data_IF_924744047950
#
_entry.id   IF_924744047950
#
_cell.length_a   1.000
_cell.length_b   1.000
_cell.length_c   1.000
_cell.angle_alpha   90.00
_cell.angle_beta   90.00
_cell.angle_gamma   90.00
#
_symmetry.space_group_name_H-M   'P 1'
#
loop_
_entity.id
_entity.type
_entity.pdbx_description
1 polymer ?
#
# COMPACT_ATOMS: atom_id res chain seq x y z
N UNK A 1 -46.75 -45.17 -60.32
CA UNK A 1 -46.98 -45.28 -59.14
C UNK A 1 -45.21 -45.36 -58.57
N UNK A 2 -45.39 -45.18 -57.26
CA UNK A 2 -44.01 -45.08 -56.58
C UNK A 2 -42.29 -44.65 -57.16
N UNK A 3 -42.19 -43.38 -56.22
CA UNK A 3 -41.59 -43.78 -54.81
C UNK A 3 -41.35 -41.96 -54.61
N UNK A 4 -41.83 -41.54 -53.37
CA UNK A 4 -41.33 -40.57 -52.63
C UNK A 4 -40.10 -40.46 -52.02
N UNK A 5 -39.72 -39.17 -51.80
CA UNK A 5 -38.96 -38.92 -49.86
C UNK A 5 -37.23 -38.74 -50.19
N UNK A 6 -36.95 -37.62 -49.86
CA UNK A 6 -36.05 -37.28 -48.64
C UNK A 6 -34.70 -37.02 -49.57
N UNK A 7 -34.87 -35.30 -49.49
CA UNK A 7 -33.43 -35.07 -49.57
C UNK A 7 -33.36 -34.21 -47.56
N UNK A 8 -32.03 -35.00 -47.43
CA UNK A 8 -31.91 -34.82 -46.32
C UNK A 8 -31.01 -33.63 -45.89
N UNK A 9 -31.29 -32.39 -45.93
CA UNK A 9 -30.97 -31.10 -45.22
C UNK A 9 -29.85 -31.31 -44.15
N UNK A 10 -28.27 -32.14 -44.42
CA UNK A 10 -27.46 -31.63 -43.52
C UNK A 10 -27.00 -30.50 -42.83
N UNK A 11 -27.73 -29.09 -42.23
CA UNK A 11 -27.09 -28.07 -41.93
C UNK A 11 -26.44 -28.38 -40.94
N UNK A 12 -25.20 -28.98 -41.09
CA UNK A 12 -24.36 -28.08 -40.29
C UNK A 12 -23.86 -27.37 -39.72
N UNK A 13 -24.28 -26.79 -38.63
CA UNK A 13 -23.98 -25.19 -37.83
C UNK A 13 -22.48 -25.92 -37.51
N UNK A 14 -21.40 -25.17 -37.89
CA UNK A 14 -20.16 -25.46 -37.40
C UNK A 14 -20.43 -24.67 -36.28
N UNK A 15 -20.72 -24.42 -34.87
CA UNK A 15 -20.42 -23.78 -33.98
C UNK A 15 -18.92 -23.60 -33.69
N UNK A 16 -18.14 -22.82 -34.58
CA UNK A 16 -17.38 -22.22 -34.56
C UNK A 16 -17.41 -21.23 -32.83
N UNK A 17 -17.38 -22.11 -31.67
CA UNK A 17 -16.52 -22.21 -30.04
C UNK A 17 -15.55 -21.56 -30.72
N UNK A 18 -15.16 -19.86 -31.41
CA UNK A 18 -13.99 -19.44 -30.68
C UNK A 18 -14.03 -19.10 -29.39
N UNK A 19 -13.76 -20.27 -28.42
CA UNK A 19 -12.97 -20.32 -27.26
C UNK A 19 -11.56 -19.27 -27.49
N UNK A 20 -11.67 -17.90 -27.20
CA UNK A 20 -10.53 -17.10 -27.10
C UNK A 20 -10.04 -17.87 -25.90
N UNK A 21 -9.01 -18.40 -25.96
CA UNK A 21 -8.29 -18.73 -24.64
C UNK A 21 -8.23 -17.18 -24.17
N UNK A 22 -8.50 -17.48 -23.01
CA UNK A 22 -8.17 -15.93 -22.16
C UNK A 22 -6.70 -16.36 -21.95
N UNK A 23 -5.70 -15.10 -23.21
CA UNK A 23 -4.40 -15.38 -22.64
C UNK A 23 -4.23 -14.84 -21.09
N UNK A 24 -3.88 -15.46 -20.26
CA UNK A 24 -3.71 -15.06 -19.62
C UNK A 24 -2.38 -14.20 -19.10
N UNK A 25 -2.51 -12.72 -18.72
CA UNK A 25 -2.01 -11.59 -19.16
C UNK A 25 -0.27 -12.36 -18.17
N UNK A 26 0.27 -11.99 -18.87
CA UNK A 26 2.23 -12.37 -18.88
C UNK A 26 2.59 -11.40 -17.71
N UNK A 27 2.35 -11.28 -16.89
CA UNK A 27 2.82 -9.97 -15.97
C UNK A 27 4.62 -9.98 -15.56
N UNK A 28 5.18 -10.87 -16.20
CA UNK A 28 6.76 -11.04 -16.24
C UNK A 28 6.81 -9.99 -17.29
N UNK A 29 6.22 -10.04 -18.65
CA UNK A 29 6.90 -9.33 -19.73
C UNK A 29 6.41 -8.14 -19.20
N UNK A 30 5.08 -7.83 -18.76
CA UNK A 30 4.68 -6.59 -18.77
C UNK A 30 5.88 -5.85 -17.81
N UNK A 31 5.85 -6.18 -16.66
CA UNK A 31 6.78 -6.17 -15.17
C UNK A 31 8.37 -5.34 -16.22
N UNK A 32 8.50 -6.51 -16.82
CA UNK A 32 9.93 -5.44 -17.19
C UNK A 32 10.03 -4.46 -18.50
N UNK A 33 8.42 -4.42 -19.17
CA UNK A 33 8.60 -2.96 -19.96
C UNK A 33 8.46 -2.46 -19.31
N UNK A 34 7.32 -2.16 -18.48
CA UNK A 34 6.97 -1.01 -17.56
C UNK A 34 8.12 -0.44 -16.31
N UNK A 35 9.12 -1.47 -15.92
CA UNK A 35 9.99 -0.80 -15.27
C UNK A 35 11.44 -0.49 -16.29
N UNK A 36 11.66 -0.86 -17.98
CA UNK A 36 12.32 -0.34 -18.76
C UNK A 36 11.76 1.44 -18.95
N UNK A 37 10.26 1.47 -19.14
CA UNK A 37 10.00 3.06 -19.27
C UNK A 37 9.48 3.64 -18.40
N UNK A 38 9.80 3.06 -17.16
CA UNK A 38 9.47 4.06 -16.00
C UNK A 38 11.20 4.97 -15.44
N UNK A 39 11.96 3.68 -16.48
CA UNK A 39 13.66 3.88 -15.87
C UNK A 39 13.45 5.37 -17.28
N UNK A 40 13.27 5.36 -18.48
CA UNK A 40 13.76 6.10 -19.55
C UNK A 40 12.55 7.37 -19.21
N UNK A 41 11.49 7.29 -18.82
CA UNK A 41 10.46 8.33 -18.56
C UNK A 41 10.94 8.99 -17.57
N UNK A 42 11.92 8.27 -16.45
CA UNK A 42 12.07 9.31 -15.12
C UNK A 42 13.38 9.92 -15.30
N UNK A 43 14.70 9.40 -16.75
CA UNK A 43 16.05 9.75 -16.84
C UNK A 43 15.37 10.89 -17.67
N UNK A 44 14.62 10.96 -18.86
CA UNK A 44 14.40 12.46 -19.83
C UNK A 44 13.48 13.55 -18.75
N UNK A 45 12.51 13.04 -18.11
CA UNK A 45 11.55 14.15 -17.67
C UNK A 45 11.74 14.28 -15.75
N UNK A 46 12.25 13.81 -15.52
CA UNK A 46 12.63 14.31 -14.02
C UNK A 46 13.65 14.90 -13.73
N UNK A 47 13.88 16.23 -12.64
CA UNK A 47 14.45 17.37 -12.96
C UNK A 47 15.90 16.86 -11.61
N UNK A 48 15.60 16.08 -10.96
CA UNK A 48 16.28 15.50 -9.62
C UNK A 48 17.95 15.31 -10.57
N UNK A 49 17.80 14.44 -11.62
CA UNK A 49 19.25 14.21 -12.55
C UNK A 49 20.03 15.82 -12.95
N UNK A 50 19.41 17.06 -13.07
CA UNK A 50 20.22 17.93 -13.92
C UNK A 50 20.02 18.60 -12.35
N UNK A 51 20.04 18.51 -11.43
CA UNK A 51 20.37 19.77 -10.37
C UNK A 51 21.77 19.25 -9.95
N UNK A 52 22.22 20.04 -9.18
CA UNK A 52 24.43 19.63 -8.62
C UNK A 52 23.89 19.09 -7.01
N UNK A 53 24.87 17.92 -6.50
CA UNK A 53 24.89 17.68 -5.18
C UNK A 53 24.50 16.41 -5.48
N UNK A 54 24.73 15.53 -4.12
CA UNK A 54 24.81 14.09 -3.62
C UNK A 54 22.84 13.53 -4.32
N UNK A 55 22.02 14.17 -3.63
CA UNK A 55 20.97 13.84 -4.24
C UNK A 55 20.81 13.34 -5.38
N UNK A 56 21.79 14.08 -6.75
CA UNK A 56 21.31 13.81 -8.19
C UNK A 56 22.03 12.48 -8.46
N UNK A 57 23.44 12.50 -7.76
CA UNK A 57 24.44 11.41 -8.15
C UNK A 57 23.19 10.18 -7.41
N UNK A 58 23.26 10.34 -6.30
CA UNK A 58 21.96 8.98 -5.65
C UNK A 58 21.33 8.49 -6.53
N UNK A 59 20.40 9.35 -7.59
CA UNK A 59 19.06 9.40 -8.35
C UNK A 59 20.02 8.55 -9.41
N UNK A 60 21.04 9.40 -9.99
CA UNK A 60 21.29 8.77 -11.77
C UNK A 60 21.85 7.14 -10.78
N UNK A 61 22.59 7.07 -10.19
CA UNK A 61 23.22 5.50 -10.16
C UNK A 61 21.82 4.69 -9.50
N UNK A 62 20.47 4.87 -8.90
CA UNK A 62 19.97 4.38 -8.97
C UNK A 62 18.74 4.03 -10.30
N UNK A 63 19.16 5.19 -11.51
CA UNK A 63 18.13 4.73 -12.55
C UNK A 63 18.86 3.41 -12.62
N UNK A 64 20.09 3.49 -13.52
CA UNK A 64 20.37 2.14 -13.78
C UNK A 64 20.27 1.22 -12.69
N UNK A 65 21.01 0.98 -11.58
CA UNK A 65 21.35 -0.17 -11.03
C UNK A 65 20.11 -0.66 -10.28
N UNK A 66 18.80 0.43 -9.93
CA UNK A 66 17.43 0.24 -9.37
C UNK A 66 16.33 -0.72 -10.50
N UNK A 67 16.78 -0.44 -12.18
CA UNK A 67 16.36 -1.26 -13.26
C UNK A 67 17.04 -2.66 -13.43
N UNK A 68 18.38 -2.57 -12.83
CA UNK A 68 19.32 -4.10 -13.17
C UNK A 68 18.50 -4.96 -12.11
N UNK A 69 18.49 -4.01 -10.63
CA UNK A 69 18.15 -5.40 -9.52
C UNK A 69 16.23 -5.65 -9.50
N UNK A 70 16.02 -4.57 -9.84
CA UNK A 70 14.58 -4.93 -10.11
C UNK A 70 13.98 -5.91 -11.27
N UNK A 71 15.13 -5.97 -12.91
CA UNK A 71 14.72 -6.87 -13.20
C UNK A 71 15.40 -8.40 -13.28
N UNK A 72 16.44 -8.28 -12.50
CA UNK A 72 16.84 -9.55 -11.33
C UNK A 72 15.56 -10.47 -10.88
N UNK A 73 14.41 -9.73 -10.32
CA UNK A 73 13.34 -9.97 -9.40
C UNK A 73 11.96 -10.35 -10.69
N UNK A 74 12.09 -9.56 -11.84
CA UNK A 74 11.10 -9.88 -12.81
C UNK A 74 10.72 -11.72 -12.52
N UNK A 75 11.69 -12.48 -13.07
CA UNK A 75 11.10 -13.96 -12.89
C UNK A 75 9.80 -14.46 -11.61
N UNK A 76 9.93 -13.65 -10.38
CA UNK A 76 8.99 -13.71 -9.34
C UNK A 76 7.80 -13.03 -9.78
N UNK A 77 7.61 -12.15 -10.81
CA UNK A 77 6.42 -11.71 -10.73
C UNK A 77 5.42 -12.94 -11.28
N UNK A 78 4.17 -12.85 -10.27
CA UNK A 78 2.85 -14.06 -11.33
C UNK A 78 1.18 -13.84 -11.05
N UNK A 79 1.58 -12.58 -10.41
CA UNK A 79 0.18 -11.38 -10.49
C UNK A 79 0.45 -10.39 -10.79
N UNK A 80 -1.00 -9.59 -11.20
CA UNK A 80 -1.03 -8.54 -11.30
C UNK A 80 0.06 -7.54 -9.89
N UNK A 81 -0.35 -8.56 -8.69
CA UNK A 81 -0.17 -7.53 -7.33
C UNK A 81 1.90 -7.79 -7.56
N UNK A 82 2.11 -8.86 -7.60
CA UNK A 82 3.68 -9.03 -7.85
C UNK A 82 4.13 -8.39 -8.98
N UNK A 83 3.52 -7.91 -9.79
CA UNK A 83 4.19 -6.80 -10.55
C UNK A 83 4.21 -5.40 -10.06
N UNK A 84 3.04 -5.08 -9.43
CA UNK A 84 2.90 -3.91 -8.69
C UNK A 84 3.69 -3.43 -7.42
N UNK A 85 4.10 -4.96 -6.61
CA UNK A 85 5.18 -4.63 -5.72
C UNK A 85 6.76 -4.27 -6.39
N UNK A 86 6.96 -5.23 -7.33
CA UNK A 86 8.46 -4.50 -8.33
C UNK A 86 8.62 -3.67 -8.68
N UNK A 87 7.21 -2.74 -9.01
CA UNK A 87 7.11 -1.34 -9.58
C UNK A 87 7.56 -0.04 -9.13
N UNK A 88 6.50 -0.58 -7.30
CA UNK A 88 7.07 -0.12 -6.01
C UNK A 88 8.22 -0.11 -5.51
N UNK A 89 8.75 -1.02 -5.59
CA UNK A 89 10.24 -1.27 -5.45
C UNK A 89 11.47 -0.18 -6.24
N UNK A 90 11.00 -0.37 -7.13
CA UNK A 90 11.81 0.20 -8.15
C UNK A 90 11.95 1.89 -7.72
N UNK A 91 10.27 2.36 -7.66
CA UNK A 91 9.93 3.68 -7.51
C UNK A 91 10.51 4.22 -6.08
N UNK A 92 10.42 3.17 -5.06
CA UNK A 92 10.56 3.53 -3.68
C UNK A 92 12.16 3.51 -3.36
N UNK A 93 12.99 2.79 -4.33
CA UNK A 93 14.53 3.51 -4.43
C UNK A 93 15.07 4.35 -4.52
N UNK A 94 14.41 5.59 -5.14
CA UNK A 94 14.67 6.69 -5.38
C UNK A 94 14.50 7.42 -4.17
N UNK A 95 14.22 6.75 -3.44
CA UNK A 95 13.73 8.11 -1.61
C UNK A 95 13.07 9.30 -1.91
N UNK A 96 12.26 9.43 -3.07
CA UNK A 96 11.73 10.94 -3.57
C UNK A 96 9.98 10.05 -3.09
N UNK A 97 9.36 11.20 -1.98
CA UNK A 97 7.83 10.79 -1.90
C UNK A 97 6.80 11.05 -3.35
N UNK A 98 7.60 12.28 -4.36
CA UNK A 98 6.81 12.41 -5.17
C UNK A 98 7.09 11.42 -6.73
N UNK A 99 7.74 10.31 -6.16
CA UNK A 99 7.75 9.34 -7.15
C UNK A 99 6.82 8.57 -7.16
N UNK A 100 5.59 8.31 -7.56
CA UNK A 100 4.89 6.59 -7.79
C UNK A 100 4.83 5.97 -9.41
N UNK A 101 5.06 4.39 -9.00
CA UNK A 101 4.85 3.82 -10.23
C UNK A 101 4.15 3.04 -9.70
N UNK A 102 2.45 2.95 -10.24
CA UNK A 102 1.31 2.38 -9.91
C UNK A 102 0.90 2.25 -11.40
N UNK A 103 0.27 0.58 -11.24
CA UNK A 103 0.09 -0.10 -12.61
C UNK A 103 -1.66 0.70 -12.34
N UNK A 104 -1.74 0.46 -13.99
CA UNK A 104 -3.34 1.27 -14.25
C UNK A 104 -4.53 0.18 -14.04
N UNK A 105 -4.04 -0.53 -14.01
CA UNK A 105 -5.29 -1.56 -13.14
C UNK A 105 -5.31 -1.54 -11.58
N UNK A 106 -6.50 -2.10 -11.05
CA UNK A 106 -6.89 -2.01 -9.54
C UNK A 106 -5.94 -2.99 -9.01
N UNK A 107 -4.84 -2.22 -8.16
CA UNK A 107 -4.01 -3.15 -7.61
C UNK A 107 -4.64 -3.29 -6.25
N UNK A 108 -4.23 -4.68 -5.11
CA UNK A 108 -4.70 -4.86 -3.86
C UNK A 108 -4.51 -3.54 -2.82
N UNK A 109 -5.82 -3.17 -2.51
CA UNK A 109 -5.63 -1.73 -1.54
C UNK A 109 -5.11 -2.04 -0.36
N UNK A 110 -4.65 -1.02 0.95
CA UNK A 110 -4.00 -1.12 2.10
C UNK A 110 -4.45 -2.06 3.21
N UNK A 111 -6.21 -3.07 2.69
CA UNK A 111 -6.56 -3.74 3.91
C UNK A 111 -6.24 -4.99 3.29
N UNK A 112 -5.88 -5.50 2.18
CA UNK A 112 -5.49 -6.63 1.95
C UNK A 112 -3.77 -7.80 2.61
N UNK A 113 -4.86 -8.60 2.70
CA UNK A 113 -3.46 -9.72 3.07
C UNK A 113 -4.43 -10.96 3.43
N UNK A 114 -3.44 -11.78 2.70
CA UNK A 114 -3.72 -13.77 2.74
C UNK A 114 -3.41 -14.38 4.13
N UNK A 115 -2.57 -13.70 5.18
CA UNK A 115 -2.31 -14.36 6.36
C UNK A 115 -2.03 -12.86 7.29
N UNK A 116 -2.77 -13.27 8.82
CA UNK A 116 -2.31 -12.47 9.96
C UNK A 116 -2.45 -13.10 11.09
N UNK A 117 -1.91 -12.49 12.13
CA UNK A 117 -1.68 -13.62 13.35
C UNK A 117 -2.76 -13.13 14.09
N UNK A 118 -3.82 -11.96 14.12
CA UNK A 118 -4.92 -11.33 15.04
C UNK A 118 -4.18 -10.57 15.40
N UNK A 119 -3.21 -9.69 15.48
CA UNK A 119 -2.85 -8.58 15.82
C UNK A 119 -1.80 -7.59 14.96
N UNK A 120 -1.72 -6.62 15.47
CA UNK A 120 -1.00 -5.70 14.24
C UNK A 120 0.23 -4.16 15.52
N UNK A 121 1.43 -4.53 14.16
CA UNK A 121 2.44 -3.59 15.04
C UNK A 121 2.04 -1.64 14.56
N UNK A 122 1.86 -1.07 15.29
CA UNK A 122 1.99 0.63 15.11
C UNK A 122 3.77 1.03 15.07
N UNK A 123 3.99 1.80 14.66
CA UNK A 123 5.46 2.66 15.24
C UNK A 123 5.37 3.97 16.04
N UNK A 124 5.83 3.65 16.95
CA UNK A 124 5.54 4.48 18.43
C UNK A 124 6.80 4.62 18.89
N UNK A 125 7.34 6.02 19.00
CA UNK A 125 8.64 6.47 19.58
C UNK A 125 10.11 5.40 19.63
N UNK A 126 10.51 5.15 18.22
CA UNK A 126 11.44 4.40 17.46
C UNK A 126 11.20 3.33 17.65
N UNK A 127 9.93 2.74 17.87
CA UNK A 127 9.64 0.97 17.57
C UNK A 127 8.58 0.44 17.04
N UNK A 128 8.49 -0.63 16.83
CA UNK A 128 7.05 -1.47 16.20
C UNK A 128 6.74 -2.16 17.49
N UNK A 129 5.29 -1.10 18.14
CA UNK A 129 4.55 -1.45 19.18
C UNK A 129 2.87 -2.06 18.66
N UNK A 130 2.71 -3.26 19.60
CA UNK A 130 1.49 -4.18 19.21
C UNK A 130 0.20 -2.83 19.64
N UNK A 131 -0.57 -2.37 18.54
CA UNK A 131 -1.07 -1.57 18.66
C UNK A 131 -3.03 -1.61 18.42
N UNK A 132 -2.91 -2.88 18.28
CA UNK A 132 -4.36 -3.90 17.83
C UNK A 132 -3.80 -5.61 18.31
N UNK A 133 -4.95 -5.77 18.94
CA UNK A 133 -5.18 -7.35 18.65
C UNK A 133 -6.92 -7.42 18.60
N UNK A 134 -6.98 -8.73 17.70
CA UNK A 134 -8.07 -9.14 17.72
C UNK A 134 -9.07 -9.31 18.95
N UNK A 135 -10.22 -8.59 19.13
CA UNK A 135 -11.16 -8.93 20.20
C UNK A 135 -11.36 -10.80 19.96
N UNK A 136 -11.61 -11.37 20.82
CA UNK A 136 -11.96 -12.73 21.13
C UNK A 136 -10.81 -13.53 21.12
N UNK A 137 -9.37 -13.07 20.34
CA UNK A 137 -8.18 -14.11 20.38
C UNK A 137 -8.24 -14.67 21.48
N UNK A 138 -7.61 -15.88 21.20
CA UNK A 138 -7.60 -16.79 22.70
C UNK A 138 -6.50 -17.74 22.43
N UNK A 139 -5.74 -17.46 23.88
CA UNK A 139 -4.46 -18.73 24.08
C UNK A 139 -3.05 -17.79 24.65
N UNK A 140 -2.05 -18.52 24.77
CA UNK A 140 -0.98 -18.18 25.74
C UNK A 140 -0.63 -17.62 25.11
N UNK A 141 -0.30 -17.37 23.83
CA UNK A 141 0.49 -17.27 22.91
C UNK A 141 0.48 -15.63 22.37
N UNK A 142 -0.71 -14.99 22.75
CA UNK A 142 -0.81 -13.08 22.24
C UNK A 142 0.07 -12.98 23.23
N UNK A 143 0.77 -11.71 21.80
CA UNK A 143 0.83 -9.96 22.75
C UNK A 143 -0.03 -9.42 23.39
N UNK A 144 0.19 -8.45 24.01
CA UNK A 144 -0.76 -7.35 24.72
C UNK A 144 -0.67 -6.00 23.69
N UNK A 145 -1.43 -5.14 23.66
CA UNK A 145 -1.47 -3.97 23.52
C UNK A 145 -0.63 -3.28 23.93
N UNK A 146 1.23 -2.50 23.70
CA UNK A 146 1.63 -1.68 24.46
C UNK A 146 3.19 -2.75 24.07
N UNK A 147 2.48 -4.08 23.80
CA UNK A 147 4.30 -4.81 23.65
C UNK A 147 4.81 -4.30 22.77
N UNK A 148 6.05 -4.01 22.93
CA UNK A 148 7.43 -3.68 21.59
C UNK A 148 7.79 -5.18 21.52
N UNK A 149 7.79 -5.41 19.57
CA UNK A 149 8.63 -5.95 19.03
C UNK A 149 10.20 -6.21 19.15
N UNK A 150 10.85 -6.92 19.34
CA UNK A 150 12.32 -6.91 19.92
C UNK A 150 12.87 -7.73 18.93
N UNK A 151 12.40 -8.36 18.36
CA UNK A 151 13.26 -9.68 17.00
C UNK A 151 12.13 -10.40 16.88
N UNK A 152 12.32 -10.66 15.41
CA UNK A 152 11.57 -11.74 14.43
C UNK A 152 12.21 -13.05 13.65
N UNK A 153 11.98 -14.20 14.00
CA UNK A 153 12.84 -15.34 13.31
C UNK A 153 14.06 -15.37 13.43
N UNK A 154 14.88 -15.11 15.06
CA UNK A 154 16.23 -14.83 15.16
C UNK A 154 16.43 -13.14 14.84
N UNK A 155 16.06 -12.27 13.95
CA UNK A 155 16.51 -11.11 13.48
C UNK A 155 15.68 -10.38 14.52
N UNK A 156 17.20 -9.17 14.28
CA UNK A 156 16.84 -7.87 15.06
C UNK A 156 15.56 -7.07 14.13
N UNK A 157 14.71 -7.07 15.26
CA UNK A 157 13.54 -6.01 14.57
C UNK A 157 13.42 -5.39 13.79
N UNK A 158 13.94 -3.96 13.72
CA UNK A 158 15.46 -3.26 12.70
C UNK A 158 15.24 -3.69 10.89
N UNK A 159 16.24 -4.82 11.00
CA UNK A 159 17.01 -5.22 9.77
C UNK A 159 15.47 -6.40 9.40
N UNK A 160 14.97 -7.17 10.43
CA UNK A 160 13.84 -7.67 9.65
C UNK A 160 12.51 -6.62 9.05
N UNK A 161 12.24 -5.49 9.49
CA UNK A 161 11.52 -4.36 9.28
C UNK A 161 12.56 -4.21 8.03
N UNK A 162 13.78 -4.09 7.62
CA UNK A 162 13.92 -3.30 6.44
C UNK A 162 13.87 -4.16 5.35
N UNK A 163 13.76 -5.64 5.76
CA UNK A 163 14.03 -6.62 4.38
C UNK A 163 12.48 -7.07 4.53
N UNK A 164 11.64 -6.73 5.12
CA UNK A 164 10.15 -6.92 4.55
C UNK A 164 9.25 -5.94 4.22
N UNK A 165 9.73 -4.62 4.99
CA UNK A 165 8.87 -3.28 4.32
C UNK A 165 9.53 -2.35 3.60
N UNK A 166 10.77 -2.27 3.83
CA UNK A 166 11.86 -0.82 2.98
C UNK A 166 11.68 -1.38 1.69
N UNK A 167 11.01 0.12 0.90
CA UNK A 167 10.86 0.02 -0.58
C UNK A 167 9.48 -1.05 -0.83
N UNK A 168 8.88 -1.94 -0.38
CA UNK A 168 8.24 -2.80 -0.84
C UNK A 168 6.58 -1.80 0.32
N UNK A 169 6.48 -1.66 1.30
CA UNK A 169 5.70 -0.82 1.72
C UNK A 169 5.67 0.66 1.95
N UNK A 170 6.88 0.99 2.48
CA UNK A 170 7.01 2.67 2.59
C UNK A 170 8.58 2.86 2.84
N UNK A 171 9.11 3.78 2.66
CA UNK A 171 10.39 4.36 2.78
C UNK A 171 10.97 4.45 4.05
N UNK A 172 11.84 3.50 4.90
CA UNK A 172 12.13 3.69 6.33
C UNK A 172 12.96 3.89 6.84
N UNK A 173 13.92 5.21 5.94
CA UNK A 173 13.89 6.36 6.20
C UNK A 173 13.55 7.72 6.82
N UNK A 174 11.85 7.13 6.47
CA UNK A 174 11.29 8.54 7.03
C UNK A 174 10.65 8.45 8.15
N UNK A 175 9.86 9.15 9.13
CA UNK A 175 9.04 8.75 10.28
C UNK A 175 7.73 8.29 9.30
N UNK A 176 7.27 9.06 8.36
CA UNK A 176 5.90 8.88 7.61
C UNK A 176 5.97 7.46 6.76
N UNK A 177 7.08 6.57 6.57
CA UNK A 177 7.08 5.51 5.82
C UNK A 177 7.27 4.66 7.07
N UNK A 178 7.39 4.57 8.23
CA UNK A 178 7.33 3.84 9.08
C UNK A 178 6.14 3.33 9.81
N UNK A 179 5.52 4.77 10.17
CA UNK A 179 4.17 4.92 10.18
C UNK A 179 3.24 4.25 9.54
N UNK A 180 3.16 4.68 8.24
CA UNK A 180 2.66 3.83 7.46
C UNK A 180 2.50 2.19 7.08
N UNK A 181 3.65 2.06 7.26
CA UNK A 181 4.36 0.62 6.64
C UNK A 181 4.05 -0.36 7.92
N UNK A 182 4.42 -0.08 9.22
CA UNK A 182 4.45 -0.80 10.28
C UNK A 182 3.00 -1.70 10.85
N UNK A 183 1.77 -1.38 9.83
CA UNK A 183 0.70 -2.59 10.58
C UNK A 183 1.26 -3.90 9.57
N UNK A 184 1.73 -3.70 8.58
CA UNK A 184 2.08 -4.60 8.19
C UNK A 184 3.32 -6.02 8.13
N UNK A 185 4.00 -5.54 9.18
CA UNK A 185 5.45 -6.17 10.04
C UNK A 185 5.14 -7.64 9.89
N UNK A 186 3.57 -7.84 10.61
CA UNK A 186 3.60 -9.06 10.78
C UNK A 186 2.33 -9.88 9.81
N UNK A 187 2.01 -9.36 8.51
CA UNK A 187 1.29 -9.41 7.51
C UNK A 187 1.96 -10.65 6.67
N UNK A 188 0.92 -11.48 5.53
CA UNK A 188 1.67 -11.71 4.79
C UNK A 188 0.37 -11.08 3.83
N UNK A 189 1.42 -9.91 2.78
CA UNK A 189 0.62 -9.37 1.90
C UNK A 189 0.75 -9.62 0.51
N UNK A 190 0.68 -11.06 0.30
CA UNK A 190 1.16 -11.61 -1.11
C UNK A 190 2.30 -11.26 -2.23
N UNK A 191 3.20 -10.57 -1.04
CA UNK A 191 4.57 -10.23 -2.22
C UNK A 191 5.22 -11.16 -1.65
N UNK A 192 5.41 -11.83 -3.31
CA UNK A 192 6.18 -12.74 -3.48
C UNK A 192 8.11 -12.57 -3.26
N UNK A 193 8.45 -11.39 -3.12
CA UNK A 193 9.78 -11.10 -2.78
C UNK A 193 10.13 -11.13 -1.39
N UNK A 194 9.23 -10.95 -0.58
CA UNK A 194 9.71 -10.89 0.92
C UNK A 194 8.86 -12.53 1.71
N UNK A 195 9.25 -12.85 2.84
CA UNK A 195 8.16 -13.57 3.54
C UNK A 195 7.16 -12.84 4.19
N UNK A 196 6.06 -14.08 4.09
CA UNK A 196 5.07 -13.72 4.43
C UNK A 196 5.02 -13.27 6.16
N UNK A 197 3.51 -14.17 6.96
CA UNK A 197 3.77 -13.81 8.63
C UNK A 197 5.08 -14.39 9.10
N UNK A 198 5.87 -14.06 9.90
CA UNK A 198 6.92 -14.73 10.71
C UNK A 198 6.43 -15.75 11.54
N UNK A 199 7.64 -16.74 11.73
CA UNK A 199 7.01 -17.94 12.31
C UNK A 199 7.55 -17.93 13.71
N UNK A 200 8.23 -16.77 14.43
CA UNK A 200 8.58 -16.48 15.83
C UNK A 200 8.62 -15.22 15.90
N UNK A 201 8.71 -14.47 16.76
CA UNK A 201 8.69 -13.18 17.12
C UNK A 201 9.16 -12.91 19.01
N UNK A 202 10.09 -11.99 19.11
CA UNK A 202 9.99 -11.97 20.63
C UNK A 202 9.52 -10.66 21.07
N UNK A 203 8.83 -10.36 21.98
CA UNK A 203 7.78 -9.07 22.40
C UNK A 203 8.13 -9.21 24.16
N UNK A 204 8.20 -7.62 24.37
CA UNK A 204 8.78 -6.98 25.19
C UNK A 204 7.70 -5.88 25.86
N UNK A 205 7.25 -6.13 27.31
CA UNK A 205 6.50 -5.65 27.81
C UNK A 205 7.36 -5.08 28.85
N UNK A 206 7.11 -3.72 28.60
CA UNK A 206 7.47 -2.37 29.36
C UNK A 206 9.27 -2.46 29.36
N UNK A 207 9.70 -2.76 30.28
CA UNK A 207 11.36 -3.31 31.26
C UNK A 207 11.44 -4.72 31.03
N UNK A 208 10.36 -5.54 31.16
CA UNK A 208 10.76 -6.86 31.62
C UNK A 208 11.56 -7.47 30.30
N UNK A 209 11.93 -8.38 30.84
CA UNK A 209 12.77 -9.15 29.53
C UNK A 209 11.75 -9.99 28.69
N UNK A 210 12.37 -9.61 27.03
CA UNK A 210 11.60 -10.21 25.68
C UNK A 210 10.97 -11.87 26.15
N UNK A 211 10.21 -11.77 25.12
CA UNK A 211 9.58 -13.19 25.60
C UNK A 211 9.04 -14.35 24.01
N UNK A 212 10.41 -14.90 23.28
CA UNK A 212 9.50 -15.18 22.23
C UNK A 212 7.98 -16.42 22.38
N UNK A 213 7.19 -15.42 20.70
CA UNK A 213 6.17 -16.31 20.85
C UNK A 213 6.15 -17.16 19.56
N UNK A 214 5.53 -18.10 19.44
CA UNK A 214 5.02 -18.64 18.30
C UNK A 214 4.26 -18.22 17.44
N UNK A 215 4.54 -18.03 16.04
CA UNK A 215 3.11 -16.74 15.60
C UNK A 215 2.67 -18.06 14.44
N UNK A 216 1.43 -17.69 14.53
CA UNK A 216 0.35 -18.82 13.21
C UNK A 216 -0.85 -17.44 12.81
N UNK A 217 -0.77 -17.72 11.52
CA UNK A 217 -2.09 -17.05 10.87
C UNK A 217 -3.55 -17.41 11.82
N UNK A 218 -4.16 -16.24 12.41
CA UNK A 218 -5.29 -16.34 13.10
C UNK A 218 -6.71 -16.57 11.61
N UNK A 219 -7.13 -17.75 11.61
CA UNK A 219 -7.83 -18.20 10.16
C UNK A 219 -9.33 -18.55 11.28
N UNK A 220 -10.56 -18.25 10.56
CA UNK A 220 -10.56 -17.94 9.61
C UNK A 220 -10.13 -16.59 9.34
N UNK A 221 -9.66 -15.83 8.26
CA UNK A 221 -9.53 -14.71 7.98
C UNK A 221 -11.37 -13.94 8.01
N UNK A 222 -11.76 -13.15 8.30
CA UNK A 222 -12.98 -12.26 8.20
C UNK A 222 -12.94 -11.08 7.48
N UNK A 223 -14.15 -10.72 6.81
CA UNK A 223 -13.44 -9.45 5.89
C UNK A 223 -13.59 -8.44 6.93
N UNK A 224 -13.04 -7.22 6.66
CA UNK A 224 -12.99 -6.46 7.72
C UNK A 224 -11.72 -6.12 8.55
N UNK A 225 -11.32 -7.39 8.99
CA UNK A 225 -10.77 -7.36 10.28
C UNK A 225 -9.08 -7.11 10.08
N UNK A 226 -8.73 -7.26 8.63
CA UNK A 226 -7.42 -6.60 8.54
C UNK A 226 -7.60 -5.29 8.10
N UNK A 227 -8.80 -4.34 7.62
CA UNK A 227 -9.36 -2.86 7.66
C UNK A 227 -9.31 -2.26 9.20
N UNK A 228 -10.06 -3.02 10.24
CA UNK A 228 -9.70 -3.09 11.76
C UNK A 228 -8.29 -2.62 12.33
N UNK A 229 -7.72 -3.75 11.85
CA UNK A 229 -6.52 -3.43 12.94
C UNK A 229 -5.46 -2.26 11.95
N UNK A 230 -5.61 -1.78 10.88
CA UNK A 230 -5.03 -1.62 9.95
C UNK A 230 -5.40 0.38 10.66
N UNK A 231 -6.63 0.58 10.41
CA UNK A 231 -7.26 1.62 11.18
C UNK A 231 -6.98 2.07 12.89
N UNK A 232 -6.99 0.62 12.93
CA UNK A 232 -6.78 1.12 14.62
C UNK A 232 -5.21 1.27 15.02
N UNK A 233 -3.92 1.43 14.14
CA UNK A 233 -2.69 1.90 14.11
C UNK A 233 -2.61 2.84 12.93
N UNK A 234 -2.82 3.44 12.22
CA UNK A 234 -2.97 4.64 11.23
C UNK A 234 -4.26 5.00 10.82
N UNK A 235 -3.97 6.45 11.45
CA UNK A 235 -5.36 7.23 11.14
C UNK A 235 -5.71 7.46 9.91
N UNK A 236 -6.90 6.68 9.66
CA UNK A 236 -7.31 7.08 8.47
C UNK A 236 -8.68 8.35 8.10
N UNK A 237 -8.28 9.29 7.43
CA UNK A 237 -9.72 10.04 8.03
C UNK A 237 -10.98 10.11 7.51
N UNK A 238 -11.95 10.26 7.98
CA UNK A 238 -13.26 9.75 7.63
C UNK A 238 -13.61 10.41 5.99
N UNK A 239 -14.73 9.87 5.90
CA UNK A 239 -15.34 10.43 4.32
C UNK A 239 -15.24 11.93 4.09
N UNK A 240 -15.39 12.52 4.82
CA UNK A 240 -15.61 14.02 5.00
C UNK A 240 -14.24 14.63 4.83
N UNK A 241 -13.56 14.93 3.74
CA UNK A 241 -12.44 15.50 4.21
C UNK A 241 -11.95 16.62 4.52
N UNK A 242 -12.88 17.80 4.51
CA UNK A 242 -12.68 19.01 5.08
C UNK A 242 -14.17 19.20 6.17
N UNK A 243 -13.66 19.54 7.51
CA UNK A 243 -14.83 19.68 8.24
C UNK A 243 -14.47 20.79 9.46
N UNK A 244 -15.25 21.26 10.01
CA UNK A 244 -15.15 21.86 11.49
C UNK A 244 -16.10 21.43 12.51
N UNK A 245 -15.23 20.80 13.40
CA UNK A 245 -16.34 20.03 14.77
C UNK A 245 -15.27 20.69 15.93
N UNK A 246 -16.39 20.61 17.12
CA UNK A 246 -15.60 21.23 18.38
C UNK A 246 -15.27 19.89 19.17
N UNK A 247 -14.06 20.11 19.67
CA UNK A 247 -13.74 18.69 20.66
C UNK A 247 -13.45 19.88 21.56
N UNK A 248 -13.65 18.68 22.73
CA UNK A 248 -13.69 19.32 24.20
C UNK A 248 -13.90 20.75 24.19
N UNK A 249 -14.62 21.07 23.59
CA UNK A 249 -14.95 23.09 23.75
C UNK A 249 -13.72 23.53 22.88
N UNK A 250 -13.33 23.27 21.90
CA UNK A 250 -12.26 23.96 20.98
C UNK A 250 -12.75 23.42 19.61
N UNK A 251 -12.60 24.54 19.18
CA UNK A 251 -12.48 24.07 17.44
C UNK A 251 -11.67 23.18 16.81
N UNK A 252 -11.54 22.17 15.95
CA UNK A 252 -11.29 21.21 15.24
C UNK A 252 -11.73 21.56 13.83
N UNK A 253 -10.22 22.01 13.11
CA UNK A 253 -10.66 22.53 11.51
C UNK A 253 -9.93 20.98 10.76
N UNK A 254 -10.43 20.30 10.70
CA UNK A 254 -10.20 18.94 9.63
C UNK A 254 -10.03 19.79 8.28
N UNK A 255 -8.83 19.18 7.91
CA UNK A 255 -7.86 19.35 6.39
C UNK A 255 -7.04 18.32 6.05
N UNK A 256 -8.30 16.97 5.37
CA UNK A 256 -8.06 15.76 5.24
C UNK A 256 -7.44 15.18 3.74
N UNK A 257 -7.90 16.20 2.91
CA UNK A 257 -7.62 16.71 1.51
C UNK A 257 -7.28 17.74 0.72
N UNK A 258 -6.23 18.04 -0.15
CA UNK A 258 -6.10 19.19 -0.80
C UNK A 258 -6.63 19.02 -2.35
N UNK A 259 -7.27 17.89 -2.40
CA UNK A 259 -8.24 18.22 -4.19
C UNK A 259 -9.46 19.15 -4.44
N UNK A 260 -9.27 19.69 -5.93
CA UNK A 260 -9.96 20.88 -6.05
C UNK A 260 -11.05 20.15 -5.69
N UNK A 261 -12.03 18.86 -6.14
CA UNK A 261 -13.09 18.32 -5.59
C UNK A 261 -13.43 18.19 -4.20
N UNK A 262 -12.53 18.34 -3.04
CA UNK A 262 -12.65 18.14 -2.11
C UNK A 262 -13.60 19.26 -1.05
N UNK A 263 -14.83 20.00 -1.92
CA UNK A 263 -15.53 20.82 -1.25
C UNK A 263 -15.57 22.45 -0.94
N UNK A 264 -14.10 22.85 -1.18
CA UNK A 264 -13.38 24.06 -0.41
C UNK A 264 -14.19 24.91 -0.80
N UNK A 265 -14.99 25.66 -1.30
CA UNK A 265 -16.17 26.76 -1.42
C UNK A 265 -16.96 26.80 -0.17
N UNK A 266 -17.69 25.70 -0.09
CA UNK A 266 -18.67 25.07 1.55
C UNK A 266 -17.20 25.14 2.36
N UNK A 267 -16.34 24.11 2.78
CA UNK A 267 -15.46 24.76 3.70
C UNK A 267 -15.16 25.92 3.97
N UNK A 268 -14.84 26.61 3.34
CA UNK A 268 -13.99 28.12 3.20
C UNK A 268 -15.44 28.92 3.70
N UNK A 269 -16.92 29.16 3.38
CA UNK A 269 -17.78 29.62 3.81
C UNK A 269 -17.94 28.95 5.13
N UNK A 270 -17.66 27.78 5.95
CA UNK A 270 -17.86 27.29 7.00
C UNK A 270 -16.83 27.90 7.56
N UNK A 271 -15.77 27.83 7.36
CA UNK A 271 -14.24 28.99 8.44
C UNK A 271 -14.50 29.79 8.28
N UNK A 272 -14.98 31.14 7.31
CA UNK A 272 -15.66 32.50 7.45
C UNK A 272 -16.57 32.53 8.76
N UNK A 273 -17.90 31.81 8.22
CA UNK A 273 -19.05 31.99 8.99
C UNK A 273 -18.40 31.68 10.67
N UNK A 274 -17.28 30.80 11.06
CA UNK A 274 -16.96 30.70 12.06
C UNK A 274 -15.93 31.45 12.71
N UNK A 275 -15.13 32.42 11.99
CA UNK A 275 -13.66 33.11 12.09
C UNK A 275 -14.06 33.80 13.41
N UNK A 276 -14.86 34.21 14.09
CA UNK A 276 -14.77 35.10 15.54
C UNK A 276 -14.75 33.86 16.51
N UNK A 277 -14.88 32.40 16.33
CA UNK A 277 -14.92 31.91 17.36
C UNK A 277 -13.60 30.75 16.90
N UNK A 278 -13.22 30.66 15.85
CA UNK A 278 -11.77 30.29 15.56
C UNK A 278 -10.93 31.37 15.96
N UNK A 279 -10.60 32.33 16.47
CA UNK A 279 -9.95 33.68 16.72
C UNK A 279 -9.73 33.64 18.32
N UNK A 280 -11.31 32.87 19.00
CA UNK A 280 -11.42 33.03 19.76
C UNK A 280 -9.95 32.74 21.10
N UNK A 281 -10.04 32.63 22.52
CA UNK A 281 -9.37 32.66 23.51
C UNK A 281 -8.74 31.61 23.43
N UNK A 282 -8.97 30.64 23.45
CA UNK A 282 -8.70 29.14 23.26
C UNK A 282 -8.06 28.69 21.60
N UNK A 283 -8.35 29.04 20.89
CA UNK A 283 -7.61 28.98 19.68
C UNK A 283 -8.29 27.75 18.86
N UNK A 284 -7.86 27.27 17.82
CA UNK A 284 -8.24 26.14 17.09
C UNK A 284 -7.43 24.86 16.76
N UNK A 285 -7.33 24.18 16.03
CA UNK A 285 -6.39 22.64 16.14
C UNK A 285 -6.73 22.54 14.92
N UNK A 286 -5.51 23.06 13.83
CA UNK A 286 -5.63 22.13 12.12
C UNK A 286 -4.94 21.05 12.27
N UNK A 287 -6.52 19.95 12.15
CA UNK A 287 -5.68 18.82 11.67
C UNK A 287 -5.36 18.18 10.26
N UNK A 288 -4.04 18.22 9.90
CA UNK A 288 -3.73 17.86 8.49
C UNK A 288 -3.13 16.47 8.79
N UNK A 289 -3.52 15.27 9.69
CA UNK A 289 -3.40 13.80 9.26
C UNK A 289 -3.99 13.20 8.51
N UNK A 290 -3.34 12.22 7.39
CA UNK A 290 -3.85 11.74 6.79
C UNK A 290 -4.09 12.46 5.66
N UNK A 291 -4.11 13.59 5.81
CA UNK A 291 -4.00 14.47 4.11
C UNK A 291 -3.05 14.33 3.07
N UNK A 292 -3.22 14.15 2.05
CA UNK A 292 -2.57 14.12 1.01
C UNK A 292 -2.50 14.53 -0.27
N UNK A 293 -1.29 15.57 -0.52
CA UNK A 293 -2.03 16.48 -1.50
C UNK A 293 -2.83 16.44 -2.48
N UNK A 294 -2.14 15.00 -3.21
CA UNK A 294 -2.44 14.56 -4.80
C UNK A 294 -3.00 12.99 -4.52
N UNK A 295 -3.40 12.79 -3.79
CA UNK A 295 -3.97 11.30 -4.05
C UNK A 295 -5.27 10.72 -4.05
N UNK A 296 -5.81 11.69 -4.22
CA UNK A 296 -7.03 11.29 -4.40
C UNK A 296 -7.05 11.68 -6.43
N UNK A 297 -6.41 10.68 -6.47
CA UNK A 297 -6.20 10.33 -8.30
C UNK A 297 -7.88 9.69 -8.07
N UNK A 298 -8.86 10.49 -8.99
CA UNK A 298 -8.94 10.29 -10.08
C UNK A 298 -8.11 10.42 -10.89
N UNK A 299 -7.94 9.27 -12.01
CA UNK A 299 -7.14 9.46 -12.99
C UNK A 299 -6.88 10.56 -13.85
N UNK A 300 -6.29 11.64 -13.09
CA UNK A 300 -5.39 12.57 -14.02
C UNK A 300 -3.82 13.08 -13.90
N UNK A 301 -3.15 11.85 -13.83
CA UNK A 301 -2.10 11.77 -15.02
C UNK A 301 -1.44 10.11 -15.09
N UNK A 302 -2.24 9.52 -15.66
CA UNK A 302 -1.96 8.55 -16.49
C UNK A 302 -1.08 9.19 -17.69
N UNK A 303 0.58 8.97 -17.77
CA UNK A 303 1.36 8.56 -18.71
C UNK A 303 0.17 7.73 -19.52
N UNK A 304 -0.07 7.81 -20.72
CA UNK A 304 -0.64 6.54 -21.45
C UNK A 304 0.07 5.93 -21.70
N UNK A 305 0.35 5.05 -20.91
CA UNK A 305 0.97 3.55 -21.71
C UNK A 305 0.22 3.28 -22.83
N UNK A 306 0.48 3.51 -24.06
CA UNK A 306 -0.62 2.44 -25.30
C UNK A 306 -0.50 1.16 -24.99
N UNK A 307 -1.55 0.53 -24.31
CA UNK A 307 -2.30 -0.68 -24.30
C UNK A 307 -2.14 -1.34 -25.36
N UNK A 308 -1.23 -1.74 -25.89
CA UNK A 308 -1.02 -2.75 -27.19
C UNK A 308 -1.86 -4.25 -27.09
N UNK A 309 -2.75 -3.80 -27.15
CA UNK A 309 -4.08 -5.21 -27.30
C UNK A 309 -3.53 -6.08 -28.36
N UNK A 310 -2.87 -6.51 -28.95
CA UNK A 310 -3.17 -7.92 -29.87
C UNK A 310 -2.71 -9.14 -29.41
#
# INVERSE_FOLDING_TARGET
MSRTLSFAAVAAVALSLTAGAAVAQDFRALARQDLQMAHDELAANHPAPAIPGQASTDFRAWLDTGLSESLALANRVNSGDSHAYLLRFYGAGFRDSNISLTPSFEGLGPYFGTAWPGYTTGWRDGKYVVTYVKPGLRGSNIPRVGDTVVSCNATPIEEFARAKLDRWEGDLNTEAGRVTSAPYLLWNRNNPFVNGVPSTCEFQTGNRRARALTIAPALPLAAGELEAAYRATVYMPGPTPLSIETVNGRPWVNVHSFADAAGWDAFNAAVEGQVAQLRGPQGFVMDLRGSASIRDRVSAYQARLPAVAR
#
